data_IF_036586181852
#
_entry.id   IF_036586181852
#
_cell.length_a   1.000
_cell.length_b   1.000
_cell.length_c   1.000
_cell.angle_alpha   90.00
_cell.angle_beta   90.00
_cell.angle_gamma   90.00
#
_symmetry.space_group_name_H-M   'P 1'
#
loop_
_entity.id
_entity.type
_entity.pdbx_description
1 polymer ?
#
# COMPACT_ATOMS: atom_id res chain seq x y z
N UNK A 1 -11.93 -10.09 0.63
CA UNK A 1 -11.41 -9.71 2.20
C UNK A 1 -11.57 -10.90 3.21
N UNK A 2 -10.87 -10.87 3.73
CA UNK A 2 -11.25 -11.61 5.34
C UNK A 2 -11.89 -11.19 6.28
N UNK A 3 -12.79 -12.10 6.53
CA UNK A 3 -13.70 -11.68 8.12
C UNK A 3 -12.80 -11.73 9.29
N UNK A 4 -13.10 -10.93 9.95
CA UNK A 4 -12.01 -9.99 11.25
C UNK A 4 -12.23 -11.21 12.17
N UNK A 5 -13.13 -12.49 12.51
CA UNK A 5 -12.97 -13.23 13.08
C UNK A 5 -12.08 -14.46 12.76
N UNK A 6 -11.94 -14.27 11.10
CA UNK A 6 -10.76 -15.57 10.73
C UNK A 6 -9.36 -15.18 10.65
N UNK A 7 -9.07 -13.66 10.63
CA UNK A 7 -8.08 -12.98 10.54
C UNK A 7 -6.72 -13.08 11.12
N UNK A 8 -7.15 -13.62 12.01
CA UNK A 8 -5.99 -14.07 13.30
C UNK A 8 -5.23 -15.29 12.96
N UNK A 9 -6.84 -16.77 12.61
CA UNK A 9 -5.88 -17.71 11.98
C UNK A 9 -5.27 -18.21 10.86
N UNK A 10 -5.99 -17.18 9.63
CA UNK A 10 -5.08 -16.92 8.59
C UNK A 10 -3.43 -16.51 8.96
N UNK A 11 -3.44 -15.52 9.48
CA UNK A 11 -2.24 -14.87 10.05
C UNK A 11 -1.22 -15.41 10.32
N UNK A 12 -1.78 -16.28 11.24
CA UNK A 12 -0.74 -17.57 12.12
C UNK A 12 -0.21 -18.60 11.38
N UNK A 13 -1.18 -19.47 10.42
CA UNK A 13 -1.18 -20.39 9.63
C UNK A 13 -0.02 -19.80 8.56
N UNK A 14 -0.32 -18.57 7.98
CA UNK A 14 0.53 -18.02 7.11
C UNK A 14 2.36 -17.45 7.77
N UNK A 15 1.92 -17.08 8.74
CA UNK A 15 3.23 -16.60 9.31
C UNK A 15 3.97 -17.83 9.73
N UNK A 16 3.57 -18.93 10.26
CA UNK A 16 4.38 -20.32 10.96
C UNK A 16 4.78 -20.87 9.59
N UNK A 17 4.00 -20.95 8.63
CA UNK A 17 4.01 -22.00 7.36
C UNK A 17 4.86 -21.59 6.30
N UNK A 18 4.48 -20.31 5.57
CA UNK A 18 5.17 -19.67 4.67
C UNK A 18 5.61 -18.38 4.74
N UNK A 19 5.63 -17.52 5.60
CA UNK A 19 6.54 -16.37 5.70
C UNK A 19 6.88 -16.01 7.46
N UNK A 20 8.45 -15.54 7.72
CA UNK A 20 8.67 -14.69 7.74
C UNK A 20 8.33 -13.27 8.94
N UNK A 21 8.03 -12.63 7.92
CA UNK A 21 7.95 -10.94 7.82
C UNK A 21 6.51 -10.96 7.45
N UNK A 22 5.84 -9.90 8.35
CA UNK A 22 4.72 -9.28 7.87
C UNK A 22 4.64 -7.92 7.50
N UNK A 23 4.32 -7.07 6.97
CA UNK A 23 3.95 -5.79 7.21
C UNK A 23 2.46 -5.47 6.90
N UNK A 24 1.86 -4.59 7.80
CA UNK A 24 0.22 -4.12 7.63
C UNK A 24 0.42 -3.03 7.93
N UNK A 25 -0.61 -2.37 7.14
CA UNK A 25 -1.08 -0.64 8.12
C UNK A 25 -2.71 -0.40 7.97
N UNK A 26 -2.64 0.60 8.93
CA UNK A 26 -3.88 1.42 8.84
C UNK A 26 -3.38 2.59 8.67
N UNK A 27 -4.50 3.98 8.33
CA UNK A 27 -4.28 5.29 8.31
C UNK A 27 -3.53 5.75 8.71
N UNK A 28 -3.28 5.38 10.23
CA UNK A 28 -2.52 6.03 11.08
C UNK A 28 -1.16 5.63 11.69
N UNK A 29 -1.05 4.28 11.28
CA UNK A 29 0.08 3.37 11.66
C UNK A 29 0.40 2.22 10.90
N UNK A 30 1.24 2.08 11.04
CA UNK A 30 2.81 0.89 10.04
C UNK A 30 2.61 -0.03 11.07
N UNK A 31 2.91 -1.07 10.94
CA UNK A 31 3.09 -2.73 11.56
C UNK A 31 4.12 -3.26 11.27
N UNK A 32 5.38 -3.63 11.62
CA UNK A 32 6.29 -4.52 11.06
C UNK A 32 6.61 -6.06 11.92
N UNK A 33 6.10 -6.96 11.79
CA UNK A 33 6.60 -8.10 12.50
C UNK A 33 7.60 -9.18 11.41
N UNK A 34 8.54 -8.96 12.47
CA UNK A 34 9.60 -10.28 11.65
C UNK A 34 9.68 -11.17 12.85
N UNK A 35 10.15 -12.52 12.03
CA UNK A 35 10.53 -13.81 12.98
C UNK A 35 11.87 -13.73 12.72
N UNK A 36 12.45 -13.54 13.58
CA UNK A 36 14.38 -14.57 13.14
C UNK A 36 13.87 -15.89 12.86
N UNK A 37 15.38 -16.20 12.03
CA UNK A 37 15.54 -18.06 11.94
C UNK A 37 15.73 -18.65 13.47
N UNK A 38 16.11 -17.78 14.51
CA UNK A 38 15.60 -18.66 15.62
C UNK A 38 14.01 -18.40 16.64
N UNK A 39 13.48 -18.04 15.62
CA UNK A 39 12.16 -17.82 16.51
C UNK A 39 11.89 -16.23 17.13
N UNK A 40 13.01 -16.00 17.55
CA UNK A 40 12.80 -14.20 18.22
C UNK A 40 11.77 -13.49 17.43
N UNK A 41 10.47 -13.21 17.76
CA UNK A 41 9.42 -12.29 17.17
C UNK A 41 10.05 -10.82 17.66
N UNK A 42 9.94 -10.30 16.42
CA UNK A 42 10.20 -8.44 16.61
C UNK A 42 8.99 -7.90 16.28
N UNK A 43 8.46 -6.83 16.52
CA UNK A 43 7.21 -6.03 16.12
C UNK A 43 7.38 -4.86 16.29
N UNK A 44 7.45 -3.79 15.50
CA UNK A 44 7.81 -2.76 15.54
C UNK A 44 6.29 -1.98 14.98
N UNK A 45 5.78 -1.07 15.22
CA UNK A 45 4.87 0.17 15.23
C UNK A 45 5.10 1.81 15.24
N UNK A 46 4.68 1.75 14.11
CA UNK A 46 5.41 3.71 13.97
C UNK A 46 4.22 4.51 13.70
N UNK A 47 3.65 5.57 14.19
CA UNK A 47 2.67 6.49 13.56
C UNK A 47 3.23 6.85 11.93
N UNK A 48 2.40 6.91 11.33
CA UNK A 48 2.51 6.82 9.82
C UNK A 48 1.43 7.87 8.98
N UNK A 49 1.41 8.58 8.29
CA UNK A 49 0.11 8.97 7.50
C UNK A 49 0.06 8.31 6.08
N UNK A 50 -0.80 7.14 6.06
CA UNK A 50 -1.06 5.97 5.48
C UNK A 50 -1.80 6.49 4.01
N UNK A 51 -3.06 7.58 4.20
CA UNK A 51 -3.74 7.71 3.58
C UNK A 51 -3.74 7.38 2.14
N UNK A 52 -2.37 7.90 1.16
CA UNK A 52 -2.45 7.72 -0.06
C UNK A 52 -1.79 5.96 -0.41
N UNK A 53 -1.45 5.20 0.75
CA UNK A 53 -1.71 3.72 0.43
C UNK A 53 -3.47 2.88 0.89
N UNK A 54 -4.06 3.49 1.44
CA UNK A 54 -5.59 3.64 1.78
C UNK A 54 -6.57 3.64 0.59
N UNK A 55 -5.62 4.37 -0.42
CA UNK A 55 -6.61 4.93 -1.78
C UNK A 55 -7.37 3.91 -2.37
N UNK A 56 -8.36 2.84 -2.19
CA UNK A 56 -8.83 1.86 -3.13
C UNK A 56 -10.09 2.24 -4.01
N UNK A 57 -9.69 3.51 -4.62
CA UNK A 57 -10.57 4.21 -6.06
C UNK A 57 -9.69 3.69 -7.02
N UNK A 58 -10.27 3.47 -7.95
CA UNK A 58 -9.30 3.02 -9.56
C UNK A 58 -9.23 4.02 -10.24
N UNK A 59 -10.38 5.49 -9.61
CA UNK A 59 -9.96 6.56 -10.26
C UNK A 59 -8.36 7.41 -10.58
N UNK A 60 -7.38 6.59 -10.56
CA UNK A 60 -6.20 7.02 -10.75
C UNK A 60 -6.27 8.30 -12.21
N UNK A 61 -6.81 9.30 -11.67
CA UNK A 61 -6.16 10.83 -13.20
C UNK A 61 -4.93 10.17 -13.80
N UNK A 62 -5.05 10.14 -15.00
CA UNK A 62 -3.65 10.20 -15.52
C UNK A 62 -3.31 11.40 -15.48
N UNK A 63 -2.10 12.39 -15.12
CA UNK A 63 -1.59 13.11 -14.88
C UNK A 63 -1.20 13.46 -16.31
N UNK A 64 -1.10 13.91 -17.24
CA UNK A 64 -0.90 14.29 -18.70
C UNK A 64 -0.27 15.57 -18.42
N UNK A 65 1.28 15.69 -19.35
CA UNK A 65 2.11 16.80 -19.59
C UNK A 65 1.16 17.86 -20.42
N UNK A 66 0.66 17.84 -20.69
CA UNK A 66 -0.46 18.27 -21.69
C UNK A 66 -2.29 17.88 -22.07
N UNK A 67 -3.17 18.31 -21.72
CA UNK A 67 -4.40 18.10 -21.04
C UNK A 67 -5.34 18.13 -22.32
N UNK A 68 -6.25 17.65 -22.68
CA UNK A 68 -7.09 17.69 -23.71
C UNK A 68 -8.22 19.06 -23.95
N UNK A 69 -7.55 19.38 -24.89
CA UNK A 69 -8.10 21.35 -25.17
C UNK A 69 -7.12 21.91 -25.20
N UNK A 70 -5.64 21.37 -24.72
CA UNK A 70 -4.80 22.27 -24.23
C UNK A 70 -3.92 23.33 -26.01
N UNK A 71 -4.08 24.17 -26.57
CA UNK A 71 -3.24 25.29 -27.28
C UNK A 71 -1.76 24.88 -27.63
N UNK A 72 -1.29 24.18 -28.20
CA UNK A 72 0.46 24.22 -28.60
C UNK A 72 0.45 25.22 -29.29
N UNK A 73 0.64 25.72 -28.68
CA UNK A 73 1.51 27.16 -29.58
C UNK A 73 2.61 26.70 -30.71
N UNK A 74 3.55 26.11 -30.71
CA UNK A 74 4.08 25.82 -31.99
C UNK A 74 3.28 24.79 -32.94
N UNK A 75 2.42 24.53 -32.63
CA UNK A 75 1.02 23.67 -33.92
C UNK A 75 0.44 25.30 -34.52
N UNK A 76 0.68 26.47 -33.95
CA UNK A 76 -0.47 27.02 -34.52
C UNK A 76 0.39 28.31 -35.63
N UNK A 77 1.74 28.26 -35.37
CA UNK A 77 1.94 28.82 -36.34
C UNK A 77 2.02 28.11 -37.43
N UNK A 78 2.03 27.05 -37.90
CA UNK A 78 2.23 26.23 -38.89
C UNK A 78 1.32 26.04 -39.73
N UNK A 79 -0.14 26.55 -39.59
CA UNK A 79 -1.15 26.73 -40.21
C UNK A 79 -1.36 27.57 -41.45
#
# INVERSE_FOLDING_TARGET
>A
NIEIEDLRDYLLDYMENSYKQLAAWSENNTFDLKISKKGKVFLGKKNANNSNLINKDHNKKKNYILEEGMIIEPLIDLG
#
